data_IF_485587880070
#
_entry.id   IF_485587880070
#
_cell.length_a   1.000
_cell.length_b   1.000
_cell.length_c   1.000
_cell.angle_alpha   90.00
_cell.angle_beta   90.00
_cell.angle_gamma   90.00
#
_symmetry.space_group_name_H-M   'P 1'
#
loop_
_entity.id
_entity.type
_entity.pdbx_description
1 polymer ?
#
# COMPACT_ATOMS: atom_id res chain seq x y z
N UNK A 1 9.08 13.33 -7.59
CA UNK A 1 8.97 12.21 -6.18
C UNK A 1 8.13 10.99 -6.34
N UNK A 2 8.43 9.87 -6.60
CA UNK A 2 6.89 9.10 -6.65
C UNK A 2 6.50 8.46 -5.97
N UNK A 3 5.62 8.54 -5.19
CA UNK A 3 4.83 8.09 -4.03
C UNK A 3 4.33 6.93 -4.05
N UNK A 4 5.06 5.60 -3.28
CA UNK A 4 4.45 4.69 -2.93
C UNK A 4 2.92 4.67 -1.99
N UNK A 5 1.87 3.27 -2.22
CA UNK A 5 0.76 3.22 -2.28
C UNK A 5 0.94 2.07 -2.14
N UNK A 6 0.44 1.09 -0.88
CA UNK A 6 0.29 -0.04 -0.35
C UNK A 6 -1.22 -0.22 -0.08
N UNK A 7 -1.82 -1.00 -0.97
CA UNK A 7 -3.16 -1.73 -0.73
C UNK A 7 -3.16 -2.63 -0.09
N UNK A 8 -3.76 -2.74 1.30
CA UNK A 8 -4.16 -3.47 2.26
C UNK A 8 -5.63 -4.18 2.15
N UNK A 9 -5.85 -5.55 1.79
CA UNK A 9 -6.83 -6.45 1.54
C UNK A 9 -7.24 -7.11 2.38
N UNK A 10 -8.32 -7.34 3.15
CA UNK A 10 -8.74 -8.32 3.93
C UNK A 10 -9.40 -9.61 3.57
N UNK A 11 -9.23 -10.48 3.32
CA UNK A 11 -10.02 -11.68 3.12
C UNK A 11 -11.12 -11.77 4.01
N UNK A 12 -10.90 -11.89 5.12
CA UNK A 12 -12.08 -11.55 6.17
C UNK A 12 -12.16 -10.37 6.53
N UNK A 13 -13.75 -9.90 5.91
CA UNK A 13 -13.88 -8.75 6.09
C UNK A 13 -13.62 -8.35 7.72
N UNK A 14 -13.02 -7.51 8.33
CA UNK A 14 -12.86 -6.80 9.44
C UNK A 14 -13.51 -6.01 9.43
N UNK A 15 -14.54 -5.42 10.11
CA UNK A 15 -15.27 -4.29 10.72
C UNK A 15 -16.00 -3.80 9.16
N UNK A 16 -16.71 -4.36 8.07
CA UNK A 16 -16.95 -3.95 7.00
C UNK A 16 -16.38 -3.53 6.26
N UNK A 17 -14.79 -3.26 6.07
CA UNK A 17 -14.06 -2.70 5.31
C UNK A 17 -13.01 -3.53 5.18
N UNK A 18 -13.09 -4.05 3.96
CA UNK A 18 -12.04 -4.82 3.51
C UNK A 18 -10.71 -4.14 2.66
N UNK A 19 -10.77 -2.89 1.74
CA UNK A 19 -9.99 -2.18 1.41
C UNK A 19 -9.38 -1.34 1.76
N UNK A 20 -8.24 -1.04 1.85
CA UNK A 20 -7.65 -0.03 2.84
C UNK A 20 -6.17 0.48 1.92
N UNK A 21 -6.05 1.48 1.86
CA UNK A 21 -4.56 2.01 1.52
C UNK A 21 -3.73 2.89 2.24
N UNK A 22 -2.65 3.05 2.09
CA UNK A 22 -1.51 3.17 2.97
C UNK A 22 -0.55 3.90 2.06
N UNK A 23 -0.18 4.86 3.29
CA UNK A 23 1.38 5.44 2.30
C UNK A 23 2.51 5.03 2.52
N UNK A 24 2.43 3.87 3.56
CA UNK A 24 3.63 3.04 4.19
C UNK A 24 3.26 1.69 4.63
N UNK A 25 4.38 0.64 4.51
CA UNK A 25 4.10 -0.47 5.05
C UNK A 25 4.30 -0.03 7.06
N UNK A 26 4.51 1.46 7.04
CA UNK A 26 4.87 1.09 8.95
C UNK A 26 3.42 1.99 9.29
N UNK A 27 2.67 2.69 8.40
CA UNK A 27 1.64 3.12 8.89
C UNK A 27 0.36 1.64 8.92
N UNK A 28 0.69 0.68 8.07
CA UNK A 28 0.10 -0.12 8.40
C UNK A 28 0.25 -1.23 9.50
N UNK A 29 1.42 -1.48 10.18
CA UNK A 29 1.79 -2.23 11.10
C UNK A 29 1.40 -1.52 12.68
N UNK A 30 1.13 0.30 12.76
CA UNK A 30 0.90 1.15 13.21
C UNK A 30 -0.60 0.92 13.73
N UNK A 31 -1.68 0.34 12.78
CA UNK A 31 -3.10 0.23 13.20
C UNK A 31 -3.45 -1.84 13.31
N UNK A 32 -2.67 -2.19 12.78
CA UNK A 32 -2.47 -3.60 12.33
C UNK A 32 -1.33 -4.46 13.13
N UNK A 33 -1.51 -4.51 13.96
CA UNK A 33 -0.15 -5.51 14.64
C UNK A 33 -0.10 -6.79 13.61
N UNK A 34 1.18 -7.56 13.60
CA UNK A 34 1.41 -8.60 13.00
C UNK A 34 0.86 -10.02 12.76
N UNK A 35 0.29 -9.91 14.22
CA UNK A 35 -0.61 -11.27 14.25
C UNK A 35 -1.75 -11.02 13.54
N UNK A 36 -2.88 -10.10 13.08
CA UNK A 36 -3.82 -9.62 12.74
C UNK A 36 -3.66 -10.02 11.07
N UNK A 37 -2.29 -8.95 10.57
CA UNK A 37 -2.01 -9.23 8.91
C UNK A 37 -1.23 -10.50 8.91
N UNK A 38 -0.83 -11.63 9.78
CA UNK A 38 -0.20 -12.61 9.87
C UNK A 38 1.27 -13.18 9.55
N UNK A 39 1.75 -11.80 9.25
CA UNK A 39 2.64 -11.30 8.87
C UNK A 39 3.82 -10.38 9.24
N UNK A 40 5.43 -10.78 9.56
CA UNK A 40 6.29 -9.58 10.40
C UNK A 40 6.66 -8.27 9.61
N UNK A 41 6.97 -7.51 9.82
CA UNK A 41 7.74 -6.53 8.72
C UNK A 41 8.64 -6.98 8.27
N UNK A 42 9.77 -6.87 8.83
CA UNK A 42 10.83 -7.97 8.05
C UNK A 42 10.14 -8.81 7.19
N UNK A 43 9.91 -10.07 7.23
CA UNK A 43 9.21 -10.75 6.38
C UNK A 43 8.54 -9.91 5.38
N UNK A 44 7.51 -9.11 5.08
CA UNK A 44 6.60 -8.55 4.62
C UNK A 44 7.84 -7.66 3.16
N UNK A 45 8.27 -6.95 3.73
CA UNK A 45 9.73 -6.39 3.15
C UNK A 45 10.71 -7.60 2.49
N UNK A 46 10.80 -8.13 3.19
CA UNK A 46 11.78 -9.50 2.59
C UNK A 46 10.85 -10.05 0.93
N UNK A 47 9.60 -10.43 1.31
CA UNK A 47 8.88 -11.03 0.30
C UNK A 47 8.74 -9.49 -0.49
N UNK A 48 8.16 -8.21 -0.77
CA UNK A 48 8.09 -7.68 -1.24
C UNK A 48 9.23 -7.37 -2.16
N UNK A 49 10.50 -7.44 -1.50
CA UNK A 49 11.91 -6.98 -2.03
C UNK A 49 12.17 -7.42 -3.37
N UNK A 50 11.08 -8.63 -4.31
CA UNK A 50 11.04 -8.99 -6.05
C UNK A 50 9.88 -9.03 -5.67
N UNK A 51 8.65 -8.76 -5.30
CA UNK A 51 7.31 -8.70 -5.79
C UNK A 51 6.71 -7.36 -5.32
N UNK A 52 5.34 -6.88 -6.08
CA UNK A 52 4.68 -6.29 -5.75
C UNK A 52 3.44 -6.57 -5.03
N UNK A 53 3.18 -7.93 -5.32
CA UNK A 53 2.21 -8.48 -4.30
C UNK A 53 2.76 -9.73 -3.83
N UNK A 54 1.95 -9.61 -2.07
CA UNK A 54 2.21 -10.65 -1.31
C UNK A 54 0.48 -10.75 -0.72
N UNK A 55 0.18 -12.07 -0.78
CA UNK A 55 -1.09 -12.80 0.00
C UNK A 55 0.07 -13.49 0.83
N UNK A 56 -1.67 -13.28 1.94
CA UNK A 56 -2.03 -14.39 2.55
C UNK A 56 -3.25 -15.15 2.86
N UNK A 57 -3.18 -16.29 3.76
CA UNK A 57 -4.79 -16.78 4.63
C UNK A 57 -5.63 -15.41 4.84
N UNK A 58 -4.77 -14.52 5.47
CA UNK A 58 -5.97 -13.25 6.19
C UNK A 58 -6.02 -12.16 5.32
N UNK A 59 -4.57 -11.59 4.62
CA UNK A 59 -4.51 -10.23 4.22
C UNK A 59 -3.95 -10.61 2.56
N UNK A 60 -3.96 -9.61 1.17
CA UNK A 60 -3.67 -8.94 0.30
C UNK A 60 -3.47 -8.11 0.35
N UNK A 61 -1.60 -7.48 0.15
CA UNK A 61 -0.53 -6.28 0.14
C UNK A 61 -0.10 -6.42 -0.93
N UNK A 62 -0.96 -5.49 -1.68
CA UNK A 62 -0.09 -5.11 -3.27
C UNK A 62 0.06 -3.66 -3.04
N UNK A 63 1.51 -3.19 -3.54
CA UNK A 63 2.32 -2.23 -3.41
C UNK A 63 2.15 -1.74 -5.20
N UNK A 64 2.06 -0.37 -5.16
CA UNK A 64 1.72 0.45 -6.96
C UNK A 64 2.29 1.82 -6.62
N UNK A 65 2.85 1.97 -7.57
CA UNK A 65 3.23 3.99 -7.59
C UNK A 65 1.65 4.70 -7.41
N UNK A 66 1.90 5.57 -6.61
CA UNK A 66 0.82 6.72 -6.78
C UNK A 66 0.29 7.53 -8.17
N UNK A 67 -0.50 7.37 -8.92
CA UNK A 67 -0.22 7.77 -10.19
C UNK A 67 -1.24 9.29 -9.76
N UNK A 68 -0.59 10.24 -9.86
CA UNK A 68 -1.13 11.84 -9.94
C UNK A 68 -1.20 12.08 -11.52
N UNK A 69 -2.21 13.15 -11.52
CA UNK A 69 -2.22 13.59 -12.85
C UNK A 69 -1.08 14.09 -12.96
N UNK A 70 -0.78 14.07 -14.02
CA UNK A 70 0.54 15.57 -14.85
C UNK A 70 0.13 16.61 -14.54
N UNK A 71 0.27 17.65 -13.80
CA UNK A 71 -0.05 18.55 -13.98
C UNK A 71 0.52 19.34 -15.65
N UNK A 72 -0.46 19.95 -15.87
CA UNK A 72 -0.43 20.30 -17.29
C UNK A 72 0.03 21.83 -16.42
N UNK A 73 2.05 22.52 -16.79
CA UNK A 73 2.54 23.52 -16.91
C UNK A 73 1.45 24.14 -18.07
N UNK A 74 0.18 25.02 -16.92
CA UNK A 74 -0.20 25.74 -18.20
C UNK A 74 1.44 27.37 -18.52
N UNK A 75 1.36 26.92 -19.83
CA UNK A 75 2.62 28.08 -20.11
C UNK A 75 2.25 29.29 -19.71
N UNK A 76 2.95 29.80 -18.60
CA UNK A 76 2.85 31.31 -18.57
C UNK A 76 2.92 31.90 -19.68
N UNK A 77 1.88 32.37 -20.74
CA UNK A 77 1.71 33.03 -21.76
C UNK A 77 2.69 34.63 -21.67
N UNK A 78 4.05 34.39 -22.56
CA UNK A 78 4.66 35.38 -22.24
C UNK A 78 3.75 36.81 -23.23
N UNK A 79 4.29 37.75 -22.51
CA UNK A 79 3.70 39.23 -23.14
C UNK A 79 2.29 39.28 -23.86
#
# INVERSE_FOLDING_TARGET
MKEKVVHLHFKEPVEGSADLYFGSFKAIYDLYPSETIGITYKALVNAIHGRDCYENKKVKIRVSEYIRKPKTKAKDKPC
#
